data_IF_299009114345
#
_entry.id   IF_299009114345
#
_cell.length_a   1.000
_cell.length_b   1.000
_cell.length_c   1.000
_cell.angle_alpha   90.00
_cell.angle_beta   90.00
_cell.angle_gamma   90.00
#
_symmetry.space_group_name_H-M   'P 1'
#
loop_
_entity.id
_entity.type
_entity.pdbx_description
1 polymer ?
#
# COMPACT_ATOMS: atom_id res chain seq x y z
N UNK A 1 -51.23 0.11 0.78
CA UNK A 1 -50.81 0.51 -0.01
C UNK A 1 -50.21 2.07 -0.37
N UNK A 2 -48.73 2.23 0.62
CA UNK A 2 -48.12 3.09 0.11
C UNK A 2 -46.82 2.72 0.88
N UNK A 3 -44.87 2.94 -0.45
CA UNK A 3 -44.83 4.13 -0.80
C UNK A 3 -43.31 3.36 -1.62
N UNK A 4 -43.11 4.19 -3.27
CA UNK A 4 -42.22 3.43 -3.63
C UNK A 4 -40.68 3.91 -2.86
N UNK A 5 -40.10 3.06 -2.34
CA UNK A 5 -38.32 2.80 -1.66
C UNK A 5 -38.16 3.79 -2.74
N UNK A 6 -37.49 4.89 -2.07
CA UNK A 6 -36.68 5.99 -2.62
C UNK A 6 -35.42 5.22 -3.06
N UNK A 7 -35.40 5.66 -4.73
CA UNK A 7 -33.90 5.00 -5.37
C UNK A 7 -33.17 5.87 -4.47
N UNK A 8 -32.23 5.02 -4.03
CA UNK A 8 -30.72 4.80 -3.15
C UNK A 8 -29.69 5.05 -4.16
N UNK A 9 -29.53 6.26 -5.04
CA UNK A 9 -28.91 6.72 -5.79
C UNK A 9 -27.26 6.73 -5.65
N UNK A 10 -26.87 5.50 -5.82
CA UNK A 10 -25.18 4.75 -5.88
C UNK A 10 -24.59 6.19 -6.25
N UNK A 11 -24.23 7.43 -5.48
CA UNK A 11 -23.09 8.55 -6.30
C UNK A 11 -21.69 7.63 -6.47
N UNK A 12 -21.16 6.82 -7.51
CA UNK A 12 -20.09 6.83 -7.56
C UNK A 12 -18.92 7.54 -6.71
N UNK A 13 -18.04 6.29 -5.71
CA UNK A 13 -17.41 7.43 -5.13
C UNK A 13 -16.31 7.85 -6.04
N UNK A 14 -15.81 9.28 -5.81
CA UNK A 14 -14.98 10.05 -6.54
C UNK A 14 -13.82 9.26 -7.14
N UNK A 15 -13.25 8.59 -6.25
CA UNK A 15 -12.19 7.82 -6.48
C UNK A 15 -12.35 6.90 -7.86
N UNK A 16 -13.47 5.90 -7.83
CA UNK A 16 -13.82 5.06 -9.04
C UNK A 16 -14.28 6.37 -10.13
N UNK A 17 -14.63 7.27 -9.94
CA UNK A 17 -15.25 8.20 -11.41
C UNK A 17 -13.74 9.36 -11.95
N UNK A 18 -12.70 9.60 -11.16
CA UNK A 18 -11.51 9.78 -11.43
C UNK A 18 -10.99 8.29 -12.12
N UNK A 19 -10.84 7.21 -11.66
CA UNK A 19 -10.02 6.50 -12.44
C UNK A 19 -10.88 5.51 -13.79
N UNK A 20 -11.83 6.27 -13.56
CA UNK A 20 -12.35 5.43 -15.42
C UNK A 20 -12.07 7.02 -16.58
N UNK A 21 -12.11 8.20 -15.73
CA UNK A 21 -11.81 9.21 -16.78
C UNK A 21 -10.33 9.06 -17.33
N UNK A 22 -9.43 8.85 -15.72
CA UNK A 22 -7.80 8.86 -16.02
C UNK A 22 -7.83 7.49 -17.36
N UNK A 23 -8.56 6.34 -17.15
CA UNK A 23 -8.47 5.12 -18.06
C UNK A 23 -8.73 5.29 -19.44
N UNK A 24 -10.34 5.74 -19.46
CA UNK A 24 -10.76 6.51 -20.80
C UNK A 24 -10.13 7.26 -21.61
N UNK A 25 -9.28 7.88 -21.10
CA UNK A 25 -8.30 9.24 -21.57
C UNK A 25 -6.80 8.54 -21.99
N UNK A 26 -6.25 7.40 -21.29
CA UNK A 26 -4.86 6.57 -21.72
C UNK A 26 -5.42 5.93 -22.75
N UNK A 27 -6.62 5.22 -23.13
CA UNK A 27 -7.31 4.36 -24.08
C UNK A 27 -7.18 4.81 -25.34
N UNK A 28 -7.66 6.48 -25.44
CA UNK A 28 -7.78 6.51 -26.59
C UNK A 28 -6.58 7.86 -26.85
N UNK A 29 -5.56 7.73 -25.82
CA UNK A 29 -4.71 8.39 -25.96
C UNK A 29 -3.65 8.06 -27.02
N UNK A 30 -2.75 8.92 -27.63
CA UNK A 30 -1.13 8.10 -27.82
C UNK A 30 -0.54 7.51 -27.12
N UNK A 31 0.56 5.95 -27.49
CA UNK A 31 1.01 5.17 -26.59
C UNK A 31 1.71 5.60 -25.50
N UNK A 32 2.47 7.21 -26.52
CA UNK A 32 3.81 8.15 -25.80
C UNK A 32 3.25 8.78 -24.16
N UNK A 33 1.36 9.03 -24.45
CA UNK A 33 0.96 9.95 -23.37
C UNK A 33 0.70 8.65 -22.07
N UNK A 34 0.41 7.65 -22.08
CA UNK A 34 0.58 6.52 -21.14
C UNK A 34 1.69 6.37 -20.55
N UNK A 35 2.62 6.00 -21.59
CA UNK A 35 4.41 6.35 -20.97
C UNK A 35 4.59 7.32 -20.00
N UNK A 36 4.18 8.62 -20.50
CA UNK A 36 4.76 9.77 -19.94
C UNK A 36 3.92 9.73 -18.38
N UNK A 37 2.39 9.64 -18.60
CA UNK A 37 1.95 9.65 -17.82
C UNK A 37 2.35 8.25 -16.08
N UNK A 38 2.76 7.60 -16.71
CA UNK A 38 3.03 6.37 -15.64
C UNK A 38 4.39 6.98 -15.32
N UNK A 39 5.95 7.58 -16.15
CA UNK A 39 6.62 8.03 -15.34
C UNK A 39 6.50 8.82 -14.32
N UNK A 40 5.11 10.14 -14.67
CA UNK A 40 4.75 11.17 -14.01
C UNK A 40 4.57 10.59 -12.23
N UNK A 41 3.14 9.09 -12.77
CA UNK A 41 2.93 9.07 -11.46
C UNK A 41 4.20 8.45 -10.72
N UNK A 42 4.82 7.59 -10.90
CA UNK A 42 6.09 6.88 -10.15
C UNK A 42 6.91 8.22 -9.86
N UNK A 43 7.37 9.12 -10.11
CA UNK A 43 8.12 10.35 -9.82
C UNK A 43 7.11 11.31 -8.64
N UNK A 44 5.92 11.39 -8.72
CA UNK A 44 4.99 11.73 -7.87
C UNK A 44 4.91 10.57 -6.56
N UNK A 45 5.06 9.41 -7.03
CA UNK A 45 5.34 8.37 -5.93
C UNK A 45 6.68 8.13 -4.98
N UNK A 46 7.66 8.75 -5.69
CA UNK A 46 9.19 8.66 -5.28
C UNK A 46 8.95 9.87 -4.18
N UNK A 47 8.50 10.79 -4.92
CA UNK A 47 8.70 11.80 -3.67
C UNK A 47 7.61 12.01 -2.61
N UNK A 48 6.38 11.21 -2.64
CA UNK A 48 5.72 11.03 -1.22
C UNK A 48 6.51 9.42 -0.28
N UNK A 49 7.16 9.24 -1.24
CA UNK A 49 8.07 7.79 -0.26
C UNK A 49 8.83 8.98 0.67
N UNK A 50 9.74 9.87 -0.09
CA UNK A 50 10.91 10.88 0.61
C UNK A 50 10.50 11.41 1.80
N UNK A 51 9.06 11.86 1.52
CA UNK A 51 8.22 13.03 2.46
C UNK A 51 8.11 12.03 3.69
N UNK A 52 7.27 11.07 3.17
CA UNK A 52 6.62 10.06 4.12
C UNK A 52 7.99 9.26 5.46
N UNK A 53 9.08 9.14 4.33
CA UNK A 53 9.83 8.29 5.54
C UNK A 53 10.71 9.08 6.47
N UNK A 54 10.71 10.80 6.14
CA UNK A 54 11.04 11.66 7.06
C UNK A 54 10.94 11.75 8.34
N UNK A 55 9.63 11.24 8.72
CA UNK A 55 8.90 11.06 10.04
C UNK A 55 9.11 9.54 10.53
N UNK A 56 10.11 9.88 11.57
CA UNK A 56 10.43 8.48 12.22
C UNK A 56 8.92 8.65 13.11
N UNK A 57 8.43 7.73 13.59
CA UNK A 57 7.08 7.46 14.07
C UNK A 57 7.63 5.65 14.59
N UNK A 58 6.92 5.00 15.68
CA UNK A 58 6.89 3.87 15.56
C UNK A 58 5.97 2.86 15.07
N UNK A 59 6.57 2.00 14.64
CA UNK A 59 5.23 0.74 13.28
C UNK A 59 4.49 0.36 14.56
N UNK A 60 4.98 -0.15 15.80
CA UNK A 60 4.25 -1.32 16.52
C UNK A 60 4.31 -0.39 17.75
N UNK A 61 3.13 -0.67 18.31
CA UNK A 61 3.11 0.34 19.95
C UNK A 61 2.85 -1.05 21.12
N UNK A 62 3.90 -1.03 21.89
CA UNK A 62 3.95 -2.12 23.35
C UNK A 62 3.04 -1.21 24.26
N UNK A 63 1.83 -2.57 24.61
CA UNK A 63 1.42 -2.09 25.04
C UNK A 63 1.13 -2.99 26.77
N UNK A 64 1.59 -2.60 28.20
CA UNK A 64 1.64 -3.90 29.01
C UNK A 64 -0.36 -3.63 29.71
N UNK A 65 -0.75 -5.44 29.35
CA UNK A 65 -2.07 -5.42 30.24
C UNK A 65 -2.26 -6.65 30.89
N UNK A 66 -1.74 -6.49 32.33
CA UNK A 66 -2.46 -7.56 33.44
C UNK A 66 -0.68 -8.41 33.16
N UNK A 67 0.41 -7.75 33.06
CA UNK A 67 1.59 -8.42 33.09
C UNK A 67 1.92 -9.41 31.53
N UNK A 68 1.06 -9.07 31.21
CA UNK A 68 1.48 -9.27 29.75
C UNK A 68 1.70 -8.21 28.53
N UNK A 69 2.97 -8.23 27.86
CA UNK A 69 3.03 -7.47 27.07
C UNK A 69 2.43 -7.55 25.42
N UNK A 70 1.34 -6.85 25.50
CA UNK A 70 0.65 -7.17 23.65
C UNK A 70 0.98 -6.09 22.80
N UNK A 71 1.55 -6.40 21.67
CA UNK A 71 1.87 -5.53 20.50
C UNK A 71 1.14 -5.32 19.54
N UNK A 72 0.33 -4.20 19.21
CA UNK A 72 -0.68 -3.61 18.70
C UNK A 72 0.18 -2.88 17.00
N UNK A 73 -0.21 -3.55 15.97
CA UNK A 73 0.32 -2.60 14.70
C UNK A 73 -0.58 -0.66 14.91
N UNK A 74 0.49 -0.46 14.72
CA UNK A 74 -0.19 1.65 13.93
C UNK A 74 -0.82 1.58 13.32
N UNK A 75 -1.33 2.60 13.17
CA UNK A 75 -2.20 3.50 12.15
C UNK A 75 -0.97 3.54 10.89
N UNK A 76 -0.02 4.08 11.45
CA UNK A 76 1.51 4.34 10.50
C UNK A 76 1.83 2.97 9.28
N UNK A 77 1.88 2.19 10.02
CA UNK A 77 2.09 0.41 9.42
C UNK A 77 0.91 0.70 8.87
N UNK A 78 -0.36 0.23 8.97
CA UNK A 78 -1.98 0.39 7.87
C UNK A 78 -1.24 1.01 6.26
N UNK A 79 -0.88 2.47 6.49
CA UNK A 79 -1.30 3.35 5.92
C UNK A 79 0.50 3.43 5.29
N UNK A 80 1.76 2.25 5.29
CA UNK A 80 2.91 2.38 4.98
C UNK A 80 2.46 0.79 4.48
N UNK A 81 2.23 0.33 4.75
CA UNK A 81 1.72 -1.11 3.95
C UNK A 81 0.66 -0.90 2.41
N UNK A 82 -0.52 0.11 2.62
CA UNK A 82 -1.10 0.10 1.59
C UNK A 82 -0.15 1.32 0.45
N UNK A 83 0.87 2.13 1.16
CA UNK A 83 1.61 2.78 -0.12
C UNK A 83 2.24 1.89 -0.61
N UNK A 84 3.33 0.53 0.14
CA UNK A 84 3.60 -0.70 -0.75
C UNK A 84 3.14 -1.23 -1.86
N UNK A 85 1.76 -1.47 -1.58
CA UNK A 85 0.82 -1.86 -2.79
C UNK A 85 0.83 -1.18 -3.55
N UNK A 86 1.08 0.49 -3.04
CA UNK A 86 1.00 1.25 -4.55
C UNK A 86 2.30 1.04 -5.58
N UNK A 87 3.43 1.30 -4.60
CA UNK A 87 4.53 1.15 -5.50
C UNK A 87 4.65 -0.11 -6.19
N UNK A 88 4.26 -1.39 -5.67
CA UNK A 88 4.60 -2.23 -6.66
C UNK A 88 3.26 -2.61 -7.42
N UNK A 89 2.20 -1.93 -7.49
CA UNK A 89 1.24 -1.72 -8.42
C UNK A 89 1.52 -0.88 -9.19
N UNK A 90 2.54 -0.06 -8.43
CA UNK A 90 3.39 1.04 -10.46
C UNK A 90 3.85 0.34 -10.85
N UNK A 91 4.59 -1.12 -10.52
CA UNK A 91 5.61 -1.72 -11.29
C UNK A 91 6.87 -1.10 -11.13
N UNK A 92 7.05 -0.76 -9.53
CA UNK A 92 7.69 0.18 -8.82
C UNK A 92 8.48 -1.04 -7.34
N UNK A 93 8.39 -2.07 -7.77
CA UNK A 93 9.08 -2.92 -6.85
C UNK A 93 10.13 -3.22 -6.09
N UNK A 94 11.46 -2.78 -6.68
CA UNK A 94 12.64 -2.42 -6.09
C UNK A 94 12.54 -1.48 -4.47
N UNK A 95 11.48 0.15 -5.09
CA UNK A 95 10.93 1.10 -4.09
C UNK A 95 9.99 0.21 -3.43
N UNK A 96 9.61 -0.80 -3.38
CA UNK A 96 8.51 -1.39 -2.64
C UNK A 96 8.49 -2.04 -1.61
N UNK A 97 10.02 -3.04 -2.04
CA UNK A 97 11.08 -3.88 -1.04
C UNK A 97 11.78 -2.98 0.17
N UNK A 98 12.68 -2.08 -0.42
CA UNK A 98 12.95 -1.07 0.58
C UNK A 98 12.16 -0.35 1.78
N UNK A 99 10.99 -0.28 1.17
CA UNK A 99 9.88 0.23 2.39
C UNK A 99 9.68 -1.04 3.70
N UNK A 100 9.67 -2.48 2.53
CA UNK A 100 9.02 -3.23 3.18
C UNK A 100 10.30 -4.03 4.17
N UNK A 101 11.52 -4.10 4.05
CA UNK A 101 12.75 -4.17 4.51
C UNK A 101 12.33 -3.75 5.76
N UNK A 102 12.01 -2.25 5.65
CA UNK A 102 11.83 -1.47 7.11
C UNK A 102 11.57 -1.64 7.80
N UNK A 103 10.18 -2.10 7.69
CA UNK A 103 8.97 -2.81 8.40
C UNK A 103 9.53 -4.02 8.81
N UNK A 104 10.27 -4.78 8.54
CA UNK A 104 10.87 -6.27 8.79
C UNK A 104 12.17 -5.86 9.99
N UNK A 105 12.71 -5.07 9.82
CA UNK A 105 13.69 -4.63 10.65
C UNK A 105 12.48 -3.88 12.13
N UNK A 106 12.00 -2.96 11.76
CA UNK A 106 10.92 -2.91 13.01
C UNK A 106 10.38 -3.96 13.71
N UNK A 107 10.31 -4.89 13.19
CA UNK A 107 9.82 -6.33 13.81
C UNK A 107 10.62 -7.36 14.61
N UNK A 108 12.25 -6.35 14.51
CA UNK A 108 13.11 -7.39 15.28
C UNK A 108 13.03 -6.81 16.41
N UNK A 109 13.06 -8.33 17.54
CA UNK A 109 13.37 -8.13 19.01
C UNK A 109 11.44 -8.03 19.95
N UNK A 110 10.79 -8.18 18.82
CA UNK A 110 9.08 -8.08 18.93
C UNK A 110 9.34 -10.19 19.62
N UNK A 111 8.45 -9.59 20.78
CA UNK A 111 8.12 -11.07 21.44
C UNK A 111 6.82 -11.04 20.86
N UNK A 112 6.20 -11.62 20.12
CA UNK A 112 4.51 -12.02 19.94
C UNK A 112 4.32 -13.53 20.50
N UNK A 113 3.04 -13.63 20.28
CA UNK A 113 2.11 -14.54 20.58
C UNK A 113 1.46 -15.21 19.41
N UNK A 114 1.40 -16.61 18.85
CA UNK A 114 0.48 -16.61 17.44
C UNK A 114 -1.04 -16.81 17.48
N UNK A 115 -1.26 -16.39 18.72
CA UNK A 115 -2.86 -15.84 18.96
C UNK A 115 -3.41 -14.34 19.00
N UNK A 116 -1.50 -13.79 19.06
CA UNK A 116 -2.20 -12.37 18.95
C UNK A 116 -2.28 -11.66 17.45
N UNK A 117 -2.96 -10.98 17.01
CA UNK A 117 -3.42 -9.71 15.83
C UNK A 117 -2.13 -9.40 15.25
N UNK A 118 -0.97 -9.77 15.67
CA UNK A 118 0.04 -9.31 15.00
C UNK A 118 0.40 -10.56 14.28
N UNK A 119 -0.01 -11.62 14.30
CA UNK A 119 -0.02 -12.61 13.36
C UNK A 119 -0.45 -12.61 12.09
N UNK A 120 -1.83 -11.76 11.72
CA UNK A 120 -2.35 -11.47 10.95
C UNK A 120 -1.62 -10.67 10.04
N UNK A 121 -1.06 -9.66 10.70
CA UNK A 121 -0.70 -8.41 10.02
C UNK A 121 0.99 -8.95 9.31
N UNK A 122 2.03 -9.96 10.40
CA UNK A 122 3.27 -10.53 9.73
C UNK A 122 2.78 -11.58 8.36
N UNK A 123 1.62 -12.18 8.56
CA UNK A 123 1.01 -13.03 7.29
C UNK A 123 0.90 -12.00 5.90
N UNK A 124 0.41 -10.42 6.20
CA UNK A 124 0.13 -9.87 5.23
C UNK A 124 1.38 -9.35 4.30
N UNK A 125 2.53 -9.02 5.67
CA UNK A 125 3.29 -8.42 5.31
C UNK A 125 4.14 -9.49 4.45
N UNK A 126 4.26 -10.62 4.83
CA UNK A 126 4.88 -12.10 3.83
C UNK A 126 4.05 -11.74 2.16
N UNK A 127 2.49 -12.06 2.52
CA UNK A 127 1.95 -11.52 1.17
C UNK A 127 2.59 -10.39 0.51
N UNK A 128 2.96 -9.28 1.21
CA UNK A 128 3.54 -7.85 0.36
C UNK A 128 4.86 -7.93 0.02
N UNK A 129 5.74 -8.80 0.51
CA UNK A 129 6.95 -9.25 0.11
C UNK A 129 7.20 -10.24 -1.21
N UNK A 130 6.30 -10.92 -1.19
CA UNK A 130 6.01 -12.00 -2.34
C UNK A 130 5.13 -10.94 -3.56
N UNK A 131 4.45 -10.01 -3.96
CA UNK A 131 3.83 -9.33 -4.18
C UNK A 131 5.09 -8.44 -5.05
N UNK A 132 5.72 -8.19 -3.89
CA UNK A 132 6.87 -7.04 -4.31
C UNK A 132 8.04 -7.67 -4.89
N UNK A 133 8.41 -8.73 -4.99
CA UNK A 133 9.13 -9.90 -5.12
C UNK A 133 8.92 -9.97 -7.26
N UNK A 134 7.48 -10.47 -6.67
CA UNK A 134 7.20 -10.51 -8.34
C UNK A 134 6.90 -9.35 -9.35
N UNK A 135 7.10 -8.14 -9.02
CA UNK A 135 6.91 -7.07 -9.25
C UNK A 135 8.24 -6.51 -9.43
N UNK A 136 9.33 -7.03 -8.74
CA UNK A 136 11.09 -6.41 -9.39
C UNK A 136 11.30 -7.51 -10.69
N UNK A 137 10.74 -8.65 -10.65
CA UNK A 137 10.60 -9.57 -11.77
C UNK A 137 9.96 -8.89 -13.20
N UNK A 138 9.13 -8.23 -12.94
CA UNK A 138 7.96 -7.71 -13.86
C UNK A 138 8.91 -5.80 -14.05
N UNK A 139 9.60 -5.50 -14.02
CA UNK A 139 10.38 -4.39 -13.53
C UNK A 139 11.76 -4.43 -14.09
N UNK A 140 12.29 -5.43 -13.69
CA UNK A 140 13.22 -6.39 -14.45
C UNK A 140 13.53 -6.29 -15.74
N UNK A 141 12.32 -7.05 -16.24
CA UNK A 141 12.10 -7.72 -17.91
C UNK A 141 11.44 -6.81 -18.19
N UNK A 142 10.51 -5.53 -17.91
CA UNK A 142 10.50 -3.99 -18.89
C UNK A 142 11.27 -3.33 -18.94
N UNK A 143 12.69 -3.69 -18.63
CA UNK A 143 14.08 -2.59 -19.33
C UNK A 143 13.91 -1.47 -18.01
N UNK A 144 13.48 -1.46 -17.12
CA UNK A 144 12.54 -0.25 -16.21
C UNK A 144 13.84 -0.42 -14.96
#
# INVERSE_FOLDING_TARGET
MPAPEVDTYTRPALGHVLRTIVRSMLATSPPNVAASFVSAARGCLTQSLQRGMAKQSALFETRDRHGRVDITPSAKLSGLLAYTRTLYGAGMGFDSIEVLSGVVRATAGLRWDPEDRLVDVLAAVDADISQAIQSCKEELSGGN
#
